data_IF_012285149467
#
_entry.id   IF_012285149467
#
_cell.length_a   1.000
_cell.length_b   1.000
_cell.length_c   1.000
_cell.angle_alpha   90.00
_cell.angle_beta   90.00
_cell.angle_gamma   90.00
#
_symmetry.space_group_name_H-M   'P 1'
#
loop_
_entity.id
_entity.type
_entity.pdbx_description
1 polymer ?
#
# COMPACT_ATOMS: atom_id res chain seq x y z
N UNK A 1 -16.17 -25.32 2.16
CA UNK A 1 -15.16 -24.77 3.41
C UNK A 1 -13.59 -25.89 3.75
N UNK A 2 -14.26 -26.90 3.38
CA UNK A 2 -13.01 -28.32 4.22
C UNK A 2 -12.01 -28.24 3.13
N UNK A 3 -12.41 -28.61 1.99
CA UNK A 3 -11.55 -28.83 0.84
C UNK A 3 -10.32 -27.62 0.64
N UNK A 4 -10.79 -26.81 1.14
CA UNK A 4 -9.83 -25.59 1.21
C UNK A 4 -8.85 -25.86 2.13
N UNK A 5 -9.12 -26.32 3.77
CA UNK A 5 -7.76 -26.74 4.80
C UNK A 5 -7.29 -27.92 4.22
N UNK A 6 -7.86 -28.49 3.77
CA UNK A 6 -7.37 -30.02 3.11
C UNK A 6 -5.57 -29.88 2.28
N UNK A 7 -6.30 -28.93 1.36
CA UNK A 7 -5.26 -28.63 0.58
C UNK A 7 -4.49 -27.40 0.68
N UNK A 8 -4.28 -27.22 2.33
CA UNK A 8 -3.20 -25.94 3.06
C UNK A 8 -3.94 -24.93 2.91
N UNK A 9 -5.16 -24.28 2.17
CA UNK A 9 -5.79 -23.09 1.83
C UNK A 9 -6.64 -22.49 3.09
N UNK A 10 -6.08 -21.60 3.48
CA UNK A 10 -6.67 -21.13 5.09
C UNK A 10 -7.17 -19.27 4.85
N UNK A 11 -8.31 -19.65 5.36
CA UNK A 11 -9.09 -17.99 5.57
C UNK A 11 -8.35 -17.68 6.43
N UNK A 12 -7.13 -16.18 6.01
CA UNK A 12 -7.37 -15.25 7.23
C UNK A 12 -7.33 -14.00 7.68
N UNK A 13 -8.53 -13.21 6.32
CA UNK A 13 -9.49 -11.97 6.88
C UNK A 13 -10.63 -12.17 5.64
N UNK A 14 -11.53 -10.78 5.86
CA UNK A 14 -12.41 -10.42 4.86
C UNK A 14 -11.81 -8.90 4.77
N UNK A 15 -12.13 -8.34 3.55
CA UNK A 15 -11.55 -6.96 3.31
C UNK A 15 -9.92 -6.94 2.29
N UNK A 16 -9.89 -5.25 2.34
CA UNK A 16 -8.58 -5.47 1.35
C UNK A 16 -7.18 -5.73 1.98
N UNK A 17 -6.81 -6.87 1.50
CA UNK A 17 -5.64 -7.45 2.35
C UNK A 17 -4.43 -7.34 1.23
N UNK A 18 -4.09 -8.45 0.44
CA UNK A 18 -2.78 -8.43 -0.42
C UNK A 18 -2.90 -7.07 -1.44
N UNK A 19 -3.84 -6.52 -1.97
CA UNK A 19 -4.03 -5.67 -2.92
C UNK A 19 -3.86 -4.20 -2.23
N UNK A 20 -3.63 -4.07 -1.20
CA UNK A 20 -3.51 -2.87 -0.57
C UNK A 20 -2.06 -3.14 0.26
N UNK A 21 -1.05 -4.10 0.67
CA UNK A 21 -0.01 -4.23 1.05
C UNK A 21 -0.23 -5.10 2.46
N UNK A 22 -1.57 -5.58 3.16
CA UNK A 22 -1.39 -5.93 4.40
C UNK A 22 -1.41 -7.38 4.33
N UNK A 23 -0.58 -8.45 3.54
CA UNK A 23 -0.50 -9.42 3.66
C UNK A 23 0.88 -9.80 4.75
N UNK A 24 1.46 -8.85 5.31
CA UNK A 24 2.71 -8.78 5.89
C UNK A 24 3.61 -9.25 4.57
N UNK A 25 5.12 -8.91 5.28
CA UNK A 25 6.69 -8.94 4.65
C UNK A 25 6.60 -10.64 4.36
N UNK A 26 7.64 -10.88 3.86
CA UNK A 26 7.95 -12.36 3.43
C UNK A 26 8.74 -12.87 4.36
N UNK A 27 8.49 -14.23 4.57
CA UNK A 27 9.28 -14.77 6.05
C UNK A 27 11.01 -14.25 5.32
N UNK A 28 11.89 -13.79 6.45
CA UNK A 28 13.16 -12.85 6.12
C UNK A 28 13.81 -14.19 5.56
N UNK A 29 14.21 -15.49 5.47
CA UNK A 29 15.00 -15.82 4.46
C UNK A 29 14.40 -16.19 3.77
N UNK A 30 13.61 -16.11 3.11
CA UNK A 30 12.71 -15.85 1.93
C UNK A 30 13.27 -14.45 1.18
N UNK A 31 13.00 -13.19 1.62
CA UNK A 31 12.92 -11.76 1.63
C UNK A 31 14.87 -11.92 0.80
N UNK A 32 15.67 -12.91 1.97
CA UNK A 32 16.92 -12.42 2.13
C UNK A 32 17.15 -12.99 0.72
N UNK A 33 16.92 -14.52 0.25
CA UNK A 33 16.89 -14.61 -0.78
C UNK A 33 16.99 -14.85 -2.21
N UNK A 34 15.43 -13.81 -2.17
CA UNK A 34 15.52 -12.94 -3.11
C UNK A 34 15.83 -12.04 -3.68
N UNK A 35 16.61 -11.16 -2.50
CA UNK A 35 17.02 -9.78 -2.85
C UNK A 35 18.88 -10.28 -3.01
N UNK A 36 19.31 -10.97 -2.46
CA UNK A 36 20.48 -11.64 -2.83
C UNK A 36 20.74 -12.26 -4.04
N UNK A 37 20.01 -13.21 -4.38
CA UNK A 37 20.11 -13.53 -6.13
C UNK A 37 19.78 -12.69 -7.26
N UNK A 38 18.94 -11.61 -7.20
CA UNK A 38 18.24 -10.76 -7.75
C UNK A 38 16.97 -11.85 -8.38
N UNK A 39 15.95 -12.29 -7.80
CA UNK A 39 15.18 -13.52 -7.97
C UNK A 39 14.30 -12.78 -8.82
N UNK A 40 13.67 -12.94 -9.62
CA UNK A 40 11.87 -12.75 -10.27
C UNK A 40 11.07 -13.59 -9.75
N UNK A 41 10.46 -13.37 -8.63
CA UNK A 41 9.23 -14.03 -8.02
C UNK A 41 8.14 -12.80 -8.30
N UNK A 42 7.29 -13.48 -8.29
CA UNK A 42 5.84 -13.24 -8.79
C UNK A 42 4.57 -13.46 -7.89
N UNK A 43 3.43 -12.76 -7.59
CA UNK A 43 2.51 -13.16 -7.08
C UNK A 43 1.43 -12.87 -8.17
N UNK A 44 0.28 -14.08 -7.62
CA UNK A 44 -0.80 -13.77 -8.45
C UNK A 44 -2.07 -13.88 -7.75
N UNK A 45 -2.90 -13.00 -8.13
CA UNK A 45 -3.79 -12.56 -7.13
C UNK A 45 -5.15 -12.48 -7.75
N UNK A 46 -6.23 -12.30 -6.97
CA UNK A 46 -7.49 -11.44 -7.17
C UNK A 46 -7.56 -10.32 -6.38
N UNK A 47 -8.15 -9.02 -6.94
CA UNK A 47 -8.18 -8.00 -6.23
C UNK A 47 -7.99 -6.85 -7.24
N UNK A 48 -7.64 -5.69 -6.91
CA UNK A 48 -7.55 -4.40 -7.74
C UNK A 48 -6.41 -4.34 -8.79
N UNK A 49 -6.47 -3.78 -10.09
CA UNK A 49 -5.36 -3.72 -10.65
C UNK A 49 -4.64 -2.83 -10.27
N UNK A 50 -4.08 -1.92 -9.29
CA UNK A 50 -2.96 -1.07 -8.70
C UNK A 50 -2.67 -1.88 -7.66
N UNK A 51 -1.64 -2.57 -7.87
CA UNK A 51 -0.53 -3.75 -7.25
C UNK A 51 0.98 -3.51 -7.22
N UNK A 52 1.00 -2.73 -8.48
CA UNK A 52 2.65 -2.34 -8.32
C UNK A 52 3.28 -1.83 -7.13
N UNK A 53 3.83 -2.02 -6.59
CA UNK A 53 4.47 -1.58 -5.01
C UNK A 53 3.80 -1.95 -4.20
N UNK A 54 2.39 -2.30 -4.06
CA UNK A 54 1.78 -2.33 -2.96
C UNK A 54 1.53 -3.46 -2.36
N UNK A 55 1.91 -4.79 -3.49
CA UNK A 55 1.48 -5.99 -2.88
C UNK A 55 2.85 -6.70 -1.68
N UNK A 56 3.97 -6.69 -2.45
CA UNK A 56 4.83 -6.83 -1.61
C UNK A 56 6.41 -5.82 -2.01
N UNK A 57 7.09 -5.69 -1.69
CA UNK A 57 8.12 -4.67 -2.12
C UNK A 57 9.14 -5.83 -2.79
N UNK A 58 9.62 -7.11 -2.48
CA UNK A 58 10.61 -8.11 -2.77
C UNK A 58 9.59 -8.74 -4.45
N UNK A 59 8.34 -8.77 -4.80
CA UNK A 59 7.87 -8.78 -5.95
C UNK A 59 7.88 -7.79 -7.09
N UNK A 60 8.23 -8.68 -8.19
CA UNK A 60 8.82 -7.88 -8.98
C UNK A 60 7.81 -7.71 -10.41
N UNK A 61 6.97 -8.88 -9.90
CA UNK A 61 5.98 -9.25 -11.22
C UNK A 61 4.22 -9.67 -10.56
N UNK A 62 3.76 -9.00 -10.86
CA UNK A 62 1.93 -9.26 -9.96
C UNK A 62 0.49 -9.56 -11.13
N UNK A 63 0.45 -10.36 -11.33
CA UNK A 63 -0.95 -11.07 -12.28
C UNK A 63 -2.21 -11.29 -11.17
N UNK A 64 -3.14 -10.54 -12.32
CA UNK A 64 -4.55 -10.62 -11.86
C UNK A 64 -4.96 -11.99 -12.18
N UNK A 65 -5.37 -12.39 -11.58
CA UNK A 65 -6.37 -14.09 -11.88
C UNK A 65 -7.47 -13.83 -11.43
N UNK A 66 -8.64 -14.59 -11.90
CA UNK A 66 -9.59 -15.16 -10.72
C UNK A 66 -9.28 -16.10 -9.54
N UNK A 67 -10.50 -15.89 -8.62
CA UNK A 67 -9.87 -16.63 -7.54
C UNK A 67 -9.71 -18.35 -7.76
N UNK A 68 -10.32 -18.89 -8.73
CA UNK A 68 -10.10 -20.47 -8.85
C UNK A 68 -8.88 -20.15 -9.41
N UNK A 69 -8.44 -19.57 -10.17
CA UNK A 69 -7.14 -19.31 -11.11
C UNK A 69 -5.91 -19.14 -10.53
N UNK A 70 -6.53 -18.42 -9.06
CA UNK A 70 -4.94 -18.31 -8.10
C UNK A 70 -4.87 -19.03 -7.42
N UNK A 71 -5.67 -20.44 -7.10
CA UNK A 71 -5.84 -21.57 -6.25
C UNK A 71 -4.84 -22.67 -7.51
N UNK A 72 -5.11 -22.85 -8.46
CA UNK A 72 -4.98 -23.56 -10.00
C UNK A 72 -3.10 -23.11 -9.45
N UNK A 73 -2.74 -21.63 -9.77
CA UNK A 73 -0.92 -21.00 -9.87
C UNK A 73 -0.78 -21.69 -8.61
N UNK A 74 -1.16 -21.68 -7.69
CA UNK A 74 -0.65 -21.78 -5.84
C UNK A 74 -0.76 -23.47 -5.93
N UNK A 75 -0.95 -24.23 -6.83
CA UNK A 75 -0.79 -25.55 -6.74
C UNK A 75 0.13 -26.37 -7.98
N UNK A 76 0.19 -24.99 -8.94
CA UNK A 76 1.28 -24.97 -9.88
C UNK A 76 2.77 -25.22 -9.40
N UNK A 77 2.68 -23.93 -8.32
CA UNK A 77 3.50 -23.68 -7.61
C UNK A 77 4.83 -22.78 -8.58
N UNK A 78 4.23 -22.69 -9.81
CA UNK A 78 5.08 -21.40 -10.57
C UNK A 78 4.14 -21.21 -11.70
N UNK A 79 4.59 -19.62 -12.76
CA UNK A 79 3.81 -19.80 -13.25
C UNK A 79 3.96 -19.80 -14.67
N UNK A 80 5.09 -20.81 -15.23
CA UNK A 80 5.25 -21.30 -16.11
C UNK A 80 4.35 -22.87 -16.27
N UNK A 81 3.53 -22.59 -16.78
CA UNK A 81 3.00 -24.04 -16.18
C UNK A 81 1.75 -24.21 -17.22
N UNK A 82 1.37 -24.60 -18.37
CA UNK A 82 0.50 -25.63 -19.20
C UNK A 82 -0.74 -26.14 -18.72
N UNK A 83 -1.58 -25.19 -18.17
CA UNK A 83 -2.75 -25.81 -17.81
C UNK A 83 -3.68 -27.28 -18.57
N UNK A 84 -3.42 -26.81 -19.84
CA UNK A 84 -4.04 -27.94 -20.71
C UNK A 84 -3.59 -29.17 -20.97
N UNK A 85 -2.08 -28.98 -20.42
CA UNK A 85 -1.35 -30.54 -21.35
C UNK A 85 -0.84 -30.66 -19.94
N UNK A 86 0.07 -30.19 -18.99
CA UNK A 86 0.68 -30.15 -17.67
C UNK A 86 -0.43 -30.72 -16.13
N UNK A 87 0.27 -31.85 -15.95
CA UNK A 87 -0.82 -32.55 -14.97
C UNK A 87 -0.54 -31.76 -13.57
N UNK A 88 -1.50 -31.32 -12.45
CA UNK A 88 -0.82 -30.68 -11.28
C UNK A 88 -0.69 -31.60 -10.48
N UNK A 89 -0.32 -32.75 -10.47
CA UNK A 89 0.02 -34.07 -9.85
C UNK A 89 -0.62 -35.10 -9.92
N UNK A 90 -0.63 -35.90 -9.02
CA UNK A 90 -1.32 -37.25 -9.38
C UNK A 90 -2.04 -37.87 -7.97
N UNK A 91 -3.45 -38.15 -8.19
CA UNK A 91 -4.52 -39.08 -6.97
C UNK A 91 -3.60 -40.31 -6.36
N UNK A 92 -4.29 -40.81 -5.68
CA UNK A 92 -3.82 -41.83 -4.71
C UNK A 92 -3.72 -43.16 -5.66
N UNK A 93 -3.61 -43.22 -6.53
CA UNK A 93 -3.87 -44.62 -7.01
C UNK A 93 -2.84 -44.17 -8.70
N UNK A 94 -1.99 -43.37 -8.52
CA UNK A 94 -0.73 -42.37 -8.85
C UNK A 94 -0.75 -41.88 -10.89
N UNK A 95 -2.72 -41.75 -10.85
CA UNK A 95 -2.89 -41.05 -12.04
C UNK A 95 -2.61 -39.64 -11.86
N UNK A 96 -2.56 -39.08 -13.46
CA UNK A 96 -2.27 -37.53 -13.25
C UNK A 96 -3.37 -37.22 -13.44
N UNK A 97 -3.63 -36.05 -12.37
CA UNK A 97 -4.26 -35.01 -12.10
C UNK A 97 -4.18 -33.80 -13.12
N UNK A 98 -5.25 -33.04 -13.87
CA UNK A 98 -5.15 -31.96 -14.27
C UNK A 98 -6.13 -31.28 -13.90
N UNK A 99 -5.98 -29.97 -14.51
CA UNK A 99 -6.92 -28.64 -13.73
C UNK A 99 -8.09 -29.27 -14.09
N UNK A 100 -8.62 -29.73 -15.39
CA UNK A 100 -9.82 -29.84 -15.81
C UNK A 100 -10.78 -30.76 -14.85
N UNK A 101 -9.97 -32.02 -14.39
CA UNK A 101 -10.32 -32.70 -13.75
C UNK A 101 -11.28 -32.25 -12.27
N UNK A 102 -10.49 -30.88 -11.57
CA UNK A 102 -10.93 -30.51 -10.61
C UNK A 102 -11.66 -29.19 -11.03
N UNK A 103 -11.64 -28.80 -11.97
CA UNK A 103 -12.00 -26.95 -12.01
C UNK A 103 -14.01 -27.91 -11.71
N UNK A 104 -14.34 -26.69 -11.03
CA UNK A 104 -15.87 -26.77 -10.75
C UNK A 104 -16.89 -26.53 -11.84
N UNK A 105 -17.77 -27.26 -12.16
CA UNK A 105 -18.83 -27.13 -12.97
C UNK A 105 -19.32 -26.23 -12.97
N UNK A 106 -20.24 -24.79 -13.47
CA UNK A 106 -21.11 -24.44 -13.15
C UNK A 106 -22.51 -24.18 -12.84
N UNK A 107 -23.15 -25.45 -13.49
CA UNK A 107 -24.37 -26.28 -12.68
C UNK A 107 -23.88 -26.60 -11.55
N UNK A 108 -23.25 -27.21 -10.64
CA UNK A 108 -23.06 -27.92 -9.87
C UNK A 108 -22.26 -26.71 -8.48
N UNK A 109 -21.68 -25.48 -8.92
CA UNK A 109 -21.72 -24.61 -8.66
C UNK A 109 -23.03 -24.02 -8.03
N UNK A 110 -23.68 -23.27 -9.03
CA UNK A 110 -25.26 -23.10 -8.86
C UNK A 110 -26.28 -23.49 -7.65
N UNK A 111 -26.10 -25.29 -8.07
CA UNK A 111 -26.59 -26.00 -7.36
C UNK A 111 -26.63 -25.71 -5.55
N UNK A 112 -25.13 -25.63 -5.49
CA UNK A 112 -24.63 -25.39 -4.03
C UNK A 112 -24.77 -23.44 -3.75
N UNK A 113 -25.45 -22.98 -4.02
CA UNK A 113 -25.53 -21.62 -3.88
C UNK A 113 -27.02 -21.81 -4.02
N UNK A 114 -27.89 -22.34 -4.34
CA UNK A 114 -28.96 -22.22 -4.51
C UNK A 114 -29.63 -23.09 -2.96
N UNK A 115 -28.56 -24.02 -2.23
CA UNK A 115 -28.78 -25.10 -1.15
C UNK A 115 -28.75 -24.86 0.00
N UNK A 116 -27.50 -23.38 -0.04
CA UNK A 116 -26.39 -23.08 0.85
C UNK A 116 -26.94 -21.66 1.41
N UNK A 117 -27.46 -20.40 0.55
CA UNK A 117 -27.93 -19.26 0.78
C UNK A 117 -29.68 -18.88 0.74
N UNK A 118 -29.92 -19.13 2.27
CA UNK A 118 -31.22 -18.56 2.44
C UNK A 118 -31.11 -17.56 3.44
N UNK A 119 -32.30 -17.11 3.94
CA UNK A 119 -32.65 -16.17 4.44
C UNK A 119 -31.84 -15.74 6.03
N UNK A 120 -32.04 -17.07 6.81
CA UNK A 120 -31.91 -17.34 8.04
C UNK A 120 -30.42 -16.93 7.95
N UNK A 121 -29.43 -17.18 7.07
CA UNK A 121 -28.23 -16.08 6.91
C UNK A 121 -27.83 -14.86 7.20
N UNK A 122 -28.47 -13.95 6.13
CA UNK A 122 -28.73 -12.93 6.22
C UNK A 122 -29.19 -12.51 7.97
N UNK A 123 -30.82 -13.42 8.04
CA UNK A 123 -31.09 -12.60 9.53
C UNK A 123 -30.06 -13.36 10.97
N UNK A 124 -29.16 -13.76 10.55
CA UNK A 124 -27.90 -14.27 11.62
C UNK A 124 -26.86 -13.19 11.08
N UNK A 125 -26.62 -13.07 10.14
CA UNK A 125 -25.04 -11.92 10.05
C UNK A 125 -25.55 -10.34 10.43
N UNK A 126 -26.63 -9.92 10.15
CA UNK A 126 -27.13 -8.30 10.48
C UNK A 126 -28.43 -8.20 11.33
N UNK A 127 -28.72 -9.34 11.88
CA UNK A 127 -29.79 -9.19 13.25
C UNK A 127 -29.06 -9.17 14.68
N UNK A 128 -27.10 -9.11 14.45
CA UNK A 128 -26.74 -8.29 15.59
C UNK A 128 -25.57 -7.27 15.22
N UNK A 129 -25.97 -6.68 14.05
CA UNK A 129 -25.09 -5.56 13.30
C UNK A 129 -24.74 -4.40 14.08
N UNK A 130 -25.56 -3.98 15.47
CA UNK A 130 -25.24 -2.68 15.75
C UNK A 130 -24.47 -3.37 17.22
N UNK A 131 -24.56 -4.52 17.54
CA UNK A 131 -24.22 -5.49 19.22
C UNK A 131 -22.55 -5.49 18.87
N UNK A 132 -22.39 -5.83 17.97
CA UNK A 132 -20.71 -6.30 17.58
C UNK A 132 -20.46 -7.42 18.06
N UNK A 133 -19.32 -7.60 18.33
CA UNK A 133 -19.09 -9.11 18.90
C UNK A 133 -18.18 -8.54 20.84
N UNK A 134 -18.03 -9.80 21.33
CA UNK A 134 -17.75 -9.50 22.84
C UNK A 134 -16.36 -8.21 22.75
N UNK A 135 -15.40 -8.38 21.99
CA UNK A 135 -13.95 -7.51 21.92
C UNK A 135 -14.80 -6.01 21.85
N UNK A 136 -15.55 -5.94 21.14
CA UNK A 136 -16.58 -4.34 20.73
C UNK A 136 -17.07 -4.02 21.43
N UNK A 137 -17.66 -4.76 22.10
CA UNK A 137 -18.74 -4.15 23.22
C UNK A 137 -17.69 -4.06 24.71
N UNK A 138 -16.55 -4.59 24.70
CA UNK A 138 -15.74 -4.35 25.86
C UNK A 138 -14.50 -2.99 25.54
N UNK A 139 -15.14 -2.80 24.51
CA UNK A 139 -13.71 -1.49 23.98
C UNK A 139 -14.06 -0.27 25.27
N UNK A 140 -12.74 -0.18 26.09
CA UNK A 140 -12.47 1.01 26.52
C UNK A 140 -13.16 2.33 25.63
N UNK A 141 -14.06 2.89 25.44
CA UNK A 141 -14.29 4.25 24.83
C UNK A 141 -13.99 5.63 25.89
N UNK A 142 -13.76 6.81 25.49
CA UNK A 142 -13.65 7.78 25.97
C UNK A 142 -14.74 8.33 26.06
N UNK A 143 -15.45 8.71 27.21
CA UNK A 143 -16.86 9.73 26.96
C UNK A 143 -16.56 11.36 27.29
N UNK A 144 -15.44 11.83 26.44
CA UNK A 144 -15.27 13.44 27.12
C UNK A 144 -15.59 13.97 25.09
N UNK A 145 -16.22 15.13 25.09
CA UNK A 145 -16.15 15.62 23.97
C UNK A 145 -14.91 16.01 23.07
N UNK A 146 -13.76 15.75 23.51
CA UNK A 146 -12.91 15.56 22.68
C UNK A 146 -11.97 14.74 22.88
N UNK A 147 -11.38 14.16 21.56
CA UNK A 147 -10.45 13.01 22.04
C UNK A 147 -9.33 12.93 22.08
N UNK A 148 -8.64 12.32 23.18
CA UNK A 148 -7.76 12.54 23.99
C UNK A 148 -6.54 11.77 23.44
N UNK A 149 -5.46 12.57 22.19
CA UNK A 149 -4.00 12.12 21.70
C UNK A 149 -3.08 12.00 22.67
N UNK A 150 -2.78 10.50 22.51
CA UNK A 150 -1.38 9.64 23.37
C UNK A 150 -0.23 10.27 22.31
N UNK A 151 0.59 11.15 22.75
CA UNK A 151 1.64 11.72 22.39
C UNK A 151 2.96 10.13 21.76
N UNK A 152 2.52 9.19 22.57
CA UNK A 152 3.89 8.45 22.40
C UNK A 152 3.05 7.24 21.31
N UNK A 153 2.02 7.36 21.05
CA UNK A 153 1.20 6.42 19.88
C UNK A 153 1.95 6.20 18.69
N UNK A 154 2.26 5.15 18.07
CA UNK A 154 3.19 5.15 16.97
C UNK A 154 1.93 4.79 15.68
N UNK A 155 0.32 4.54 16.25
CA UNK A 155 -0.63 4.04 15.21
C UNK A 155 -0.99 5.68 14.62
N UNK A 156 -1.89 6.11 16.09
CA UNK A 156 -2.51 7.54 15.65
C UNK A 156 -1.91 8.82 16.66
N UNK A 157 -1.44 9.65 15.86
CA UNK A 157 -1.08 11.31 16.27
C UNK A 157 -1.73 11.98 16.32
N UNK A 158 -1.99 12.94 16.72
CA UNK A 158 -2.89 14.57 16.10
C UNK A 158 -2.14 15.00 15.50
N UNK A 159 -2.30 15.10 14.33
CA UNK A 159 -1.93 15.77 12.97
C UNK A 159 -1.69 17.30 13.09
N UNK A 160 -0.65 18.07 12.75
CA UNK A 160 -0.58 19.64 12.65
C UNK A 160 -1.19 20.63 11.75
N UNK A 161 -2.03 19.56 10.83
CA UNK A 161 -3.16 20.63 9.57
C UNK A 161 -4.01 21.88 10.68
N UNK A 162 -3.88 22.36 11.97
CA UNK A 162 -4.80 22.93 11.95
C UNK A 162 -3.97 23.90 13.45
N UNK A 163 -2.62 23.84 13.25
CA UNK A 163 -1.61 24.18 14.23
C UNK A 163 -1.49 25.53 13.46
N UNK A 164 -1.80 26.76 14.06
CA UNK A 164 -1.86 28.07 13.98
C UNK A 164 -2.68 28.49 13.02
N UNK A 165 -3.86 27.87 12.96
CA UNK A 165 -4.91 28.32 12.22
C UNK A 165 -5.43 29.61 12.45
N UNK A 166 -6.06 30.23 12.20
CA UNK A 166 -6.40 31.54 12.56
C UNK A 166 -8.09 31.73 11.81
N UNK A 167 -9.06 32.48 12.06
CA UNK A 167 -10.54 32.91 11.51
C UNK A 167 -10.27 33.75 10.56
N UNK A 168 -8.80 34.49 10.68
CA UNK A 168 -8.83 35.62 9.01
C UNK A 168 -8.12 34.46 8.15
N UNK A 169 -8.59 35.26 7.10
CA UNK A 169 -7.99 34.43 5.95
C UNK A 169 -6.47 35.47 5.45
N UNK A 170 -5.16 34.13 5.18
CA UNK A 170 -4.11 35.15 4.58
C UNK A 170 -4.62 35.36 3.06
N UNK A 171 -3.85 36.20 2.66
CA UNK A 171 -4.17 36.98 0.91
C UNK A 171 -3.48 35.66 0.69
N UNK A 172 -3.92 35.44 -0.86
CA UNK A 172 -2.89 35.02 -1.97
C UNK A 172 -1.80 35.51 -1.93
N UNK A 173 -0.48 34.94 -1.99
CA UNK A 173 0.98 35.51 -2.25
C UNK A 173 1.65 34.79 -3.21
N UNK A 174 2.46 35.35 -4.08
CA UNK A 174 3.49 34.72 -5.04
C UNK A 174 4.92 34.14 -4.34
N UNK A 175 4.81 32.58 -5.30
CA UNK A 175 5.70 32.00 -4.29
C UNK A 175 7.20 32.51 -5.09
N UNK A 176 8.34 33.16 -3.99
CA UNK A 176 9.66 33.44 -4.48
C UNK A 176 10.84 32.54 -4.08
N UNK A 177 11.34 32.29 -5.03
CA UNK A 177 12.80 31.47 -4.34
C UNK A 177 12.69 29.91 -4.28
N UNK A 178 11.60 29.41 -5.07
CA UNK A 178 10.93 27.97 -4.78
C UNK A 178 11.64 26.97 -5.67
N UNK A 179 12.50 25.93 -5.00
CA UNK A 179 13.04 24.79 -5.56
C UNK A 179 11.97 23.60 -5.78
N UNK A 180 12.91 22.89 -7.26
CA UNK A 180 11.69 21.98 -7.65
C UNK A 180 12.30 20.75 -6.40
N UNK A 181 11.51 20.18 -5.82
CA UNK A 181 11.75 19.28 -5.07
C UNK A 181 11.45 17.96 -5.46
N UNK A 182 10.46 17.43 -6.68
CA UNK A 182 10.45 16.53 -7.91
C UNK A 182 10.00 16.99 -9.00
N UNK A 183 10.53 16.14 -10.20
CA UNK A 183 10.18 16.17 -11.76
C UNK A 183 10.02 15.21 -12.17
N UNK A 184 8.83 15.06 -12.65
CA UNK A 184 7.79 13.54 -12.68
C UNK A 184 7.38 13.39 -14.08
N UNK A 185 7.27 12.48 -14.32
CA UNK A 185 6.55 12.31 -16.15
C UNK A 185 5.45 12.14 -15.74
N UNK A 186 4.52 11.65 -16.74
CA UNK A 186 2.95 10.90 -16.96
C UNK A 186 2.73 10.01 -16.03
N UNK A 187 1.53 10.19 -16.33
CA UNK A 187 0.71 9.01 -15.24
C UNK A 187 1.14 8.56 -13.63
N UNK A 188 1.71 9.66 -12.76
CA UNK A 188 1.99 9.51 -11.64
C UNK A 188 1.02 9.95 -10.88
N UNK A 189 0.18 8.42 -10.29
CA UNK A 189 -0.62 8.09 -9.67
C UNK A 189 -1.23 8.31 -8.12
N UNK A 190 -1.85 8.26 -7.46
CA UNK A 190 -2.28 8.91 -5.89
C UNK A 190 -1.14 7.65 -4.94
N UNK A 191 -0.62 6.43 -5.98
CA UNK A 191 -0.27 5.57 -5.32
C UNK A 191 1.32 5.44 -5.30
N UNK A 192 2.19 6.59 -5.98
CA UNK A 192 2.86 7.09 -6.53
C UNK A 192 3.48 7.70 -5.38
N UNK A 193 2.19 8.86 -4.82
CA UNK A 193 2.67 9.91 -3.73
C UNK A 193 1.96 9.43 -2.62
N UNK A 194 1.11 8.66 -2.64
CA UNK A 194 0.71 7.92 -1.22
C UNK A 194 1.11 6.26 -0.89
N UNK A 195 1.75 6.19 -0.24
CA UNK A 195 2.70 4.70 -0.30
C UNK A 195 1.35 3.80 0.69
N UNK A 196 1.66 2.63 0.60
CA UNK A 196 0.70 2.48 1.47
C UNK A 196 1.11 0.26 1.72
N UNK A 197 1.60 0.11 1.12
CA UNK A 197 2.62 -1.22 1.04
C UNK A 197 3.61 -1.27 2.60
N UNK A 198 4.72 -2.09 2.28
CA UNK A 198 5.18 -1.73 3.80
C UNK A 198 6.64 -1.47 3.59
N UNK A 199 7.44 -1.10 4.57
CA UNK A 199 8.50 -0.54 4.17
C UNK A 199 10.02 -1.12 5.38
N UNK A 200 11.40 -0.62 4.39
CA UNK A 200 12.42 -1.56 5.20
C UNK A 200 12.65 -0.63 6.25
N UNK A 201 13.74 -0.73 7.13
CA UNK A 201 14.15 -0.54 8.75
C UNK A 201 14.88 0.74 8.30
N UNK A 202 16.34 1.06 6.83
CA UNK A 202 16.71 2.35 6.28
C UNK A 202 16.05 3.37 5.85
N UNK A 203 14.67 3.23 5.51
CA UNK A 203 14.22 4.02 5.01
C UNK A 203 13.61 5.37 5.96
N UNK A 204 13.37 6.38 5.86
CA UNK A 204 12.89 7.75 7.00
C UNK A 204 11.86 7.18 7.67
N UNK A 205 10.90 6.54 7.40
CA UNK A 205 10.02 5.55 8.14
C UNK A 205 10.23 4.79 8.75
N UNK A 206 11.11 3.90 8.28
CA UNK A 206 11.71 2.65 9.10
C UNK A 206 12.23 3.22 10.17
N UNK A 207 13.43 4.06 10.66
CA UNK A 207 14.58 4.81 11.52
C UNK A 207 13.13 5.68 12.34
N UNK A 208 12.29 6.36 12.05
CA UNK A 208 11.69 6.77 13.16
C UNK A 208 10.86 6.22 13.70
N UNK A 209 10.27 4.84 13.49
CA UNK A 209 9.98 3.84 14.22
C UNK A 209 10.75 2.88 15.38
N UNK A 210 11.90 2.64 14.70
CA UNK A 210 13.23 1.94 15.47
C UNK A 210 13.30 3.20 16.57
N UNK A 211 13.76 4.81 16.25
CA UNK A 211 14.05 5.69 17.41
C UNK A 211 12.44 5.48 18.54
N UNK A 212 11.36 5.10 18.26
CA UNK A 212 10.22 4.70 18.95
C UNK A 212 10.31 3.71 19.38
N UNK A 213 11.03 2.71 19.41
CA UNK A 213 11.29 1.56 20.11
C UNK A 213 10.48 0.29 19.32
N UNK A 214 9.83 0.62 18.07
CA UNK A 214 9.12 -0.18 17.39
C UNK A 214 10.00 -1.24 16.67
N UNK A 215 10.14 -2.61 16.71
CA UNK A 215 11.05 -3.58 16.25
C UNK A 215 10.25 -3.89 14.93
N UNK A 216 10.86 -4.10 14.13
CA UNK A 216 10.78 -4.24 12.28
C UNK A 216 9.57 -5.53 12.10
N UNK A 217 9.82 -6.21 12.60
CA UNK A 217 8.29 -6.88 12.63
C UNK A 217 6.66 -6.90 12.73
N UNK A 218 7.09 -5.54 13.84
CA UNK A 218 5.94 -4.81 14.20
C UNK A 218 5.40 -3.30 13.55
N UNK A 219 6.44 -3.13 12.40
CA UNK A 219 6.68 -1.74 11.69
C UNK A 219 5.07 -1.89 10.52
N UNK A 220 4.35 -3.39 10.33
CA UNK A 220 3.20 -3.29 9.59
C UNK A 220 3.17 -2.37 8.56
N UNK A 221 2.57 -1.98 7.66
CA UNK A 221 2.29 -0.78 6.65
C UNK A 221 2.12 0.80 6.64
N UNK A 222 2.01 1.51 5.73
CA UNK A 222 1.94 2.48 5.72
C UNK A 222 0.44 2.95 5.82
N UNK A 223 0.01 2.18 4.91
CA UNK A 223 -1.93 1.96 5.15
C UNK A 223 -2.26 1.95 6.46
N UNK A 224 -1.63 0.30 7.41
CA UNK A 224 -2.02 0.72 8.71
C UNK A 224 -1.58 1.53 9.49
N UNK A 225 -1.13 2.23 9.06
CA UNK A 225 -0.31 3.72 10.01
C UNK A 225 -0.83 4.93 9.81
N UNK A 226 -1.70 4.81 8.49
CA UNK A 226 -2.25 6.39 8.00
C UNK A 226 -3.21 7.42 9.25
N UNK A 227 -3.45 6.59 10.44
CA UNK A 227 -3.37 7.48 11.94
C UNK A 227 -1.95 8.53 11.82
N UNK A 228 -1.05 8.23 11.90
CA UNK A 228 0.55 8.85 12.42
C UNK A 228 0.91 9.45 10.83
N UNK A 229 0.91 10.72 10.66
CA UNK A 229 1.04 12.30 10.16
C UNK A 229 2.94 11.63 9.93
N UNK A 230 3.66 11.64 11.00
CA UNK A 230 5.05 11.52 10.59
C UNK A 230 5.82 10.33 10.39
N UNK A 231 5.26 8.85 10.22
CA UNK A 231 4.78 7.84 9.37
C UNK A 231 4.59 8.60 8.01
N UNK A 232 3.56 8.52 7.57
CA UNK A 232 2.85 9.38 6.38
C UNK A 232 3.64 9.89 5.68
N UNK A 233 4.39 11.05 6.38
CA UNK A 233 4.85 12.20 5.62
C UNK A 233 6.76 11.55 5.05
N UNK A 234 7.04 10.66 6.07
CA UNK A 234 8.03 10.21 5.39
C UNK A 234 8.33 8.85 4.24
N UNK A 235 7.00 8.44 4.14
CA UNK A 235 6.10 7.48 2.91
C UNK A 235 5.74 8.33 1.54
N UNK A 236 5.59 9.82 1.91
CA UNK A 236 4.97 10.73 0.79
C UNK A 236 6.31 10.64 -0.48
N UNK A 237 5.79 10.16 -1.90
CA UNK A 237 6.49 9.85 -2.67
C UNK A 237 7.69 8.85 -2.79
N UNK A 238 7.58 8.10 -1.46
CA UNK A 238 8.79 7.30 -1.56
C UNK A 238 8.17 5.61 -1.94
N UNK A 239 7.44 5.78 -3.33
CA UNK A 239 7.24 4.84 -3.98
C UNK A 239 8.21 4.07 -4.72
N UNK A 240 8.45 2.73 -4.63
CA UNK A 240 9.85 2.21 -5.06
C UNK A 240 9.79 1.91 -6.74
N UNK A 241 8.64 2.74 -7.41
CA UNK A 241 8.43 2.62 -9.01
C UNK A 241 8.26 4.53 -9.56
N UNK A 242 8.45 5.46 -8.27
CA UNK A 242 8.70 6.76 -8.62
C UNK A 242 10.14 7.02 -9.45
N UNK A 243 10.11 8.04 -10.28
CA UNK A 243 11.24 8.44 -11.35
C UNK A 243 11.29 9.83 -10.98
N UNK A 244 12.16 10.21 -10.44
CA UNK A 244 12.40 11.68 -10.59
C UNK A 244 13.59 11.77 -11.42
N UNK A 245 13.21 12.62 -12.12
CA UNK A 245 14.13 13.41 -13.45
C UNK A 245 15.13 14.52 -13.39
N UNK A 246 14.96 14.78 -11.99
CA UNK A 246 16.29 15.43 -10.86
C UNK A 246 17.52 13.99 -11.22
N UNK A 247 17.28 13.10 -11.15
CA UNK A 247 17.89 11.80 -10.80
C UNK A 247 18.18 10.89 -12.64
N UNK A 248 19.37 10.96 -12.92
CA UNK A 248 19.73 9.67 -13.83
C UNK A 248 19.42 8.56 -13.62
N UNK A 249 18.57 7.73 -14.43
CA UNK A 249 18.54 6.29 -13.78
C UNK A 249 17.63 5.95 -12.39
N UNK A 250 17.55 6.51 -11.22
CA UNK A 250 17.37 6.52 -10.11
C UNK A 250 15.54 6.17 -10.09
N UNK A 251 15.28 5.14 -9.74
CA UNK A 251 14.03 4.41 -9.19
C UNK A 251 13.89 5.09 -7.71
N UNK A 252 12.64 4.55 -7.12
CA UNK A 252 12.44 5.25 -5.69
C UNK A 252 11.86 6.94 -5.40
N UNK A 253 11.97 6.58 -3.64
CA UNK A 253 11.68 8.25 -3.29
C UNK A 253 12.69 8.63 -3.14
N UNK A 254 13.66 8.86 -4.28
CA UNK A 254 14.87 10.38 -3.93
C UNK A 254 15.04 10.95 -4.60
N UNK A 255 15.36 12.18 -4.46
CA UNK A 255 15.82 13.74 -5.01
C UNK A 255 17.28 14.36 -4.98
N UNK A 256 17.16 15.38 -5.02
CA UNK A 256 18.41 16.15 -4.87
C UNK A 256 18.30 17.36 -3.91
N UNK A 257 19.10 17.01 -2.62
CA UNK A 257 19.22 18.35 -1.94
C UNK A 257 20.02 19.18 -2.28
N UNK A 258 19.74 20.53 -2.21
CA UNK A 258 20.46 21.52 -2.73
C UNK A 258 20.87 22.94 -1.80
N UNK A 259 20.05 21.92 -0.46
CA UNK A 259 20.64 22.88 0.88
C UNK A 259 22.16 22.25 0.87
N UNK A 260 22.64 21.55 0.39
CA UNK A 260 24.41 21.14 0.47
C UNK A 260 24.90 21.25 -1.04
N UNK A 261 26.09 21.59 -1.10
CA UNK A 261 26.93 21.59 -1.86
C UNK A 261 27.18 20.52 -2.98
N UNK A 262 26.85 20.93 -4.08
CA UNK A 262 27.17 19.65 -5.28
C UNK A 262 25.46 19.09 -5.43
N UNK A 263 24.45 19.99 -4.38
CA UNK A 263 22.96 18.70 -4.40
C UNK A 263 22.92 17.32 -4.23
N UNK A 264 23.58 16.52 -3.54
CA UNK A 264 23.82 15.51 -3.45
C UNK A 264 21.98 14.37 -3.65
N UNK A 265 22.39 13.22 -3.77
CA UNK A 265 21.17 12.44 -3.64
C UNK A 265 20.78 12.04 -1.77
N UNK A 266 19.54 12.52 -1.86
CA UNK A 266 18.60 12.24 -0.59
C UNK A 266 17.24 11.41 -0.72
N UNK A 267 16.82 11.03 0.25
CA UNK A 267 15.38 10.75 0.34
C UNK A 267 14.82 12.24 0.44
N UNK A 268 13.49 11.89 -0.28
CA UNK A 268 12.50 12.98 -0.35
C UNK A 268 12.18 13.89 0.72
N UNK A 269 12.13 12.75 1.68
CA UNK A 269 11.88 13.77 3.48
C UNK A 269 12.58 14.26 4.17
N UNK A 270 13.75 13.54 3.62
CA UNK A 270 15.15 14.06 4.00
C UNK A 270 15.47 15.65 3.43
N UNK A 271 15.84 15.33 1.88
CA UNK A 271 15.78 16.90 1.15
C UNK A 271 14.70 17.58 2.13
N UNK A 272 13.45 17.48 1.71
CA UNK A 272 12.20 17.97 2.09
C UNK A 272 12.54 18.78 3.57
N UNK A 273 12.50 18.40 4.84
CA UNK A 273 12.91 18.38 5.70
C UNK A 273 14.08 19.94 5.44
N UNK A 274 15.26 19.72 4.83
CA UNK A 274 16.15 20.52 5.40
C UNK A 274 15.80 21.92 4.25
N UNK A 275 15.52 21.97 3.21
CA UNK A 275 14.82 22.83 2.45
C UNK A 275 13.59 23.43 3.91
N UNK A 276 13.24 22.87 4.57
CA UNK A 276 11.80 23.47 5.22
C UNK A 276 12.79 24.61 6.03
N UNK A 277 13.63 24.07 6.87
CA UNK A 277 14.86 24.32 7.82
C UNK A 277 15.31 25.61 6.92
N UNK A 278 15.66 25.46 6.12
CA UNK A 278 16.40 26.74 5.30
C UNK A 278 15.44 27.78 4.93
N UNK A 279 14.53 27.54 4.96
CA UNK A 279 12.78 28.62 4.49
C UNK A 279 12.92 28.71 3.08
N UNK A 280 13.28 27.24 2.53
CA UNK A 280 12.92 27.44 1.16
C UNK A 280 11.93 26.86 0.52
N UNK A 281 10.76 27.35 -0.11
CA UNK A 281 9.85 26.95 -0.41
C UNK A 281 9.79 25.81 -1.38
N UNK A 282 9.07 24.82 -1.86
CA UNK A 282 8.96 24.19 -3.16
C UNK A 282 8.29 23.74 -3.63
N UNK A 283 8.28 23.11 -5.01
CA UNK A 283 7.53 22.94 -6.29
C UNK A 283 7.41 21.49 -6.45
N UNK A 284 6.41 20.93 -7.19
CA UNK A 284 6.33 19.61 -7.69
C UNK A 284 5.82 19.91 -8.96
N UNK A 285 7.03 19.30 -10.26
CA UNK A 285 6.35 19.32 -11.55
C UNK A 285 5.73 18.22 -12.11
N UNK A 286 4.96 17.61 -12.34
CA UNK A 286 3.72 16.47 -12.80
C UNK A 286 3.75 16.80 -14.50
N UNK A 287 3.90 15.36 -15.25
CA UNK A 287 3.44 15.06 -16.04
C UNK A 287 2.10 14.82 -16.22
N UNK A 288 1.24 14.81 -17.47
CA UNK A 288 -0.24 13.85 -17.36
C UNK A 288 -0.95 13.44 -16.46
N UNK A 289 -2.22 13.41 -16.10
CA UNK A 289 -2.41 12.49 -15.35
C UNK A 289 -1.80 12.55 -14.50
N UNK A 290 -1.22 13.41 -13.43
CA UNK A 290 -0.71 13.62 -12.21
C UNK A 290 -2.01 13.14 -11.01
N UNK A 291 -1.44 12.49 -10.08
CA UNK A 291 -2.57 12.21 -8.84
C UNK A 291 -3.78 11.55 -9.37
N UNK A 292 -3.80 10.88 -10.84
CA UNK A 292 -4.57 9.97 -10.92
C UNK A 292 -5.00 8.54 -9.99
N UNK A 293 -6.17 8.00 -10.21
CA UNK A 293 -6.19 6.80 -9.34
C UNK A 293 -7.18 7.07 -8.12
N UNK A 294 -7.19 6.41 -7.06
CA UNK A 294 -8.03 6.10 -5.75
C UNK A 294 -7.82 7.52 -5.40
N UNK A 295 -8.87 7.73 -4.76
CA UNK A 295 -9.06 9.21 -3.67
C UNK A 295 -8.19 9.41 -2.45
N UNK A 296 -7.05 9.75 -2.43
CA UNK A 296 -5.90 9.85 -1.12
C UNK A 296 -5.78 11.14 -0.98
N UNK A 297 -6.39 10.95 0.42
CA UNK A 297 -6.53 12.10 1.43
C UNK A 297 -4.50 12.65 1.55
N UNK A 298 -3.86 11.55 1.75
CA UNK A 298 -2.19 12.02 2.15
C UNK A 298 -2.01 12.34 0.60
N UNK A 299 -1.87 11.96 -0.42
CA UNK A 299 -1.41 12.67 -2.02
C UNK A 299 -1.80 14.10 -1.37
N UNK A 300 -2.53 14.57 -1.13
CA UNK A 300 -2.46 16.25 -1.03
C UNK A 300 -1.90 16.67 0.50
N UNK A 301 -2.27 16.12 1.73
CA UNK A 301 -2.07 16.43 2.99
C UNK A 301 -0.36 15.95 3.26
N UNK A 302 0.00 15.15 2.68
CA UNK A 302 1.27 14.76 2.39
C UNK A 302 2.69 15.78 1.71
N UNK A 303 2.16 15.63 0.53
CA UNK A 303 2.89 17.12 -0.03
C UNK A 303 2.93 18.43 0.75
N UNK A 304 1.39 18.46 0.79
CA UNK A 304 1.95 19.94 2.10
C UNK A 304 3.11 20.06 3.03
N UNK A 305 2.58 18.93 4.06
CA UNK A 305 3.95 18.56 4.82
C UNK A 305 5.24 18.75 4.72
N UNK A 306 5.45 18.02 3.61
CA UNK A 306 6.80 18.05 3.42
C UNK A 306 7.24 19.91 2.24
N UNK A 307 6.01 20.50 2.65
CA UNK A 307 6.65 21.95 2.35
C UNK A 307 5.99 22.80 0.77
N UNK A 308 5.51 21.22 -0.02
CA UNK A 308 5.49 21.69 -1.46
C UNK A 308 4.02 22.80 -1.60
N UNK A 309 4.72 24.21 -1.72
CA UNK A 309 3.74 24.99 -2.22
C UNK A 309 2.93 25.03 -3.51
N UNK A 310 3.10 24.46 -4.17
CA UNK A 310 2.22 24.27 -5.48
C UNK A 310 2.82 23.09 -6.23
N UNK A 311 1.82 22.51 -6.99
CA UNK A 311 2.19 21.14 -8.04
C UNK A 311 1.51 21.86 -9.44
N UNK A 312 2.75 21.84 -10.06
CA UNK A 312 2.35 22.25 -11.55
C UNK A 312 2.48 21.28 -12.63
N UNK A 313 1.23 20.73 -12.79
CA UNK A 313 1.21 19.42 -13.79
C UNK A 313 0.41 19.53 -15.01
N UNK A 314 0.66 18.97 -16.27
CA UNK A 314 -0.18 19.69 -17.30
C UNK A 314 -1.15 18.93 -17.36
N UNK A 315 -2.18 19.54 -17.06
CA UNK A 315 -3.85 19.02 -16.27
C UNK A 315 -4.67 17.97 -16.92
N UNK A 316 -5.63 17.43 -16.20
CA UNK A 316 -6.31 16.64 -16.84
C UNK A 316 -7.51 17.18 -17.92
N UNK A 317 -7.36 16.55 -19.23
CA UNK A 317 -8.47 17.10 -19.99
C UNK A 317 -9.65 16.60 -18.77
N UNK A 318 -10.65 17.82 -18.75
CA UNK A 318 -11.92 17.78 -17.80
C UNK A 318 -12.83 17.46 -19.59
N UNK A 319 -13.37 16.20 -19.59
CA UNK A 319 -13.98 16.11 -20.30
C UNK A 319 -15.62 15.92 -19.84
#
# INVERSE_FOLDING_TARGET
>A
MLFRSDLGFYLVGYGCTTCIGNSGPLDEEISDAVQTNDLAVTAVLSGNRNFEGRINPDVKMNYLASPPLVIAYALAGTMDFDFENEPLGQDSNGQDVFLKDIWPDPTEVQKIIDASIDTSMFDREYGTIFDGDERWQNLDTPTGDVFEWDPESTYVRKPPYFDGMTMETTPVEDIEGARVLLKLGDSVTTDHISPAGSFKSDTPAGKYLTEHGVQRKDFNSYGSRRGNHEVMIRGTFANIRIKNQLLDGVEGGFTRDFTQEGGPQAAVYDAAMNYQEAGVPLVVLGGKEYGSGSSRDWAAKGTSLLGVRAVIEIGRAHV
#
